data_IF_029470734088
#
_entry.id   IF_029470734088
#
_cell.length_a   1.000
_cell.length_b   1.000
_cell.length_c   1.000
_cell.angle_alpha   90.00
_cell.angle_beta   90.00
_cell.angle_gamma   90.00
#
_symmetry.space_group_name_H-M   'P 1'
#
loop_
_entity.id
_entity.type
_entity.pdbx_description
1 polymer ?
#
# COMPACT_ATOMS: atom_id res chain seq x y z
N UNK A 1 -37.44 -13.02 22.68
CA UNK A 1 -38.21 -11.75 21.83
C UNK A 1 -36.63 -11.48 21.85
N UNK A 2 -35.79 -11.31 20.43
CA UNK A 2 -34.57 -11.16 20.32
C UNK A 2 -34.52 -9.05 20.22
N UNK A 3 -33.47 -8.88 21.40
CA UNK A 3 -33.34 -7.46 20.99
C UNK A 3 -31.81 -6.91 20.09
N UNK A 4 -32.76 -6.67 19.48
CA UNK A 4 -30.90 -6.28 18.21
C UNK A 4 -30.79 -5.13 18.83
N UNK A 5 -29.38 -5.15 19.17
CA UNK A 5 -28.36 -3.45 19.29
C UNK A 5 -28.09 -3.33 18.19
N UNK A 6 -28.10 -2.34 17.92
CA UNK A 6 -28.07 -1.42 16.53
C UNK A 6 -26.87 -0.82 16.80
N UNK A 7 -25.72 -1.31 16.52
CA UNK A 7 -24.19 -0.34 16.75
C UNK A 7 -23.92 0.65 15.53
N UNK A 8 -24.27 1.38 15.40
CA UNK A 8 -24.04 2.79 14.59
C UNK A 8 -22.29 2.72 14.92
N UNK A 9 -21.68 2.81 14.11
CA UNK A 9 -20.37 3.23 13.94
C UNK A 9 -20.36 4.60 13.10
N UNK A 10 -20.31 5.74 13.55
CA UNK A 10 -20.62 7.15 13.61
C UNK A 10 -18.25 7.01 13.44
N UNK A 11 -18.06 7.29 11.96
CA UNK A 11 -16.75 8.01 12.01
C UNK A 11 -16.78 9.24 12.14
N UNK A 12 -16.16 9.65 13.24
CA UNK A 12 -15.17 10.97 13.35
C UNK A 12 -14.21 11.29 12.92
N UNK A 13 -14.48 12.13 11.72
CA UNK A 13 -13.10 12.51 11.16
C UNK A 13 -12.97 14.36 12.24
N UNK A 14 -12.01 13.40 12.93
CA UNK A 14 -11.93 14.76 13.59
C UNK A 14 -10.35 15.23 13.66
N UNK A 15 -10.17 16.56 12.94
CA UNK A 15 -8.74 17.13 12.76
C UNK A 15 -7.93 17.12 14.10
N UNK A 16 -6.62 16.43 14.12
CA UNK A 16 -6.00 16.54 15.18
C UNK A 16 -4.71 17.31 14.41
N UNK A 17 -5.01 18.78 14.62
CA UNK A 17 -3.53 19.46 14.73
C UNK A 17 -2.47 18.50 15.49
N UNK A 18 -1.44 17.81 14.79
CA UNK A 18 -0.56 17.00 15.72
C UNK A 18 1.08 18.36 15.51
N UNK A 19 1.47 17.90 16.74
CA UNK A 19 2.47 18.48 17.07
C UNK A 19 3.90 17.99 16.65
N UNK A 20 4.83 19.13 16.07
CA UNK A 20 5.78 18.45 15.04
C UNK A 20 7.12 17.56 15.55
N UNK A 21 6.67 16.57 15.10
CA UNK A 21 7.45 15.70 14.93
C UNK A 21 8.49 15.63 13.78
N UNK A 22 9.55 15.93 12.86
CA UNK A 22 10.64 15.95 12.64
C UNK A 22 9.70 15.97 10.98
N UNK A 23 10.76 17.30 10.47
CA UNK A 23 10.57 17.67 8.53
C UNK A 23 10.10 16.72 7.68
N UNK A 24 11.05 15.59 7.90
CA UNK A 24 11.18 14.66 6.95
C UNK A 24 9.97 13.72 6.69
N UNK A 25 8.82 13.14 7.64
CA UNK A 25 7.99 12.85 7.37
C UNK A 25 6.90 13.73 6.00
N UNK A 26 6.66 15.39 6.75
CA UNK A 26 6.01 16.04 5.83
C UNK A 26 7.06 15.92 4.32
N UNK A 27 8.10 16.08 4.34
CA UNK A 27 9.09 15.82 3.04
C UNK A 27 8.73 14.49 2.37
N UNK A 28 8.63 13.29 2.53
CA UNK A 28 7.93 12.21 1.88
C UNK A 28 6.52 12.33 1.71
N UNK A 29 5.70 12.71 2.81
CA UNK A 29 4.44 12.38 2.41
C UNK A 29 3.86 13.29 0.91
N UNK A 30 4.81 14.60 1.06
CA UNK A 30 4.40 15.89 0.31
C UNK A 30 5.18 15.18 -1.44
N UNK A 31 6.48 14.42 -1.41
CA UNK A 31 6.70 13.79 -2.90
C UNK A 31 5.90 12.75 -3.19
N UNK A 32 4.80 12.21 -2.22
CA UNK A 32 4.17 10.72 -2.90
C UNK A 32 2.88 11.62 -3.38
N UNK A 33 2.58 12.49 -3.02
CA UNK A 33 1.03 13.10 -4.24
C UNK A 33 1.49 14.46 -5.11
N UNK A 34 2.44 14.70 -5.24
CA UNK A 34 3.11 15.70 -5.91
C UNK A 34 3.46 14.91 -7.70
N UNK A 35 3.88 13.65 -7.73
CA UNK A 35 4.05 13.22 -9.07
C UNK A 35 3.06 12.70 -10.39
N UNK A 36 2.08 13.75 -10.55
CA UNK A 36 0.71 13.26 -11.15
C UNK A 36 1.39 14.40 -12.06
N UNK A 37 1.38 14.52 -13.36
CA UNK A 37 1.38 14.73 -15.12
C UNK A 37 1.40 13.40 -15.60
N UNK A 38 0.09 12.46 -15.95
CA UNK A 38 -0.19 11.81 -17.12
C UNK A 38 -0.93 11.95 -18.54
N UNK A 39 -0.79 12.01 -19.34
CA UNK A 39 -1.78 12.07 -20.46
C UNK A 39 -1.98 10.99 -21.23
N UNK A 40 -2.86 10.12 -21.31
CA UNK A 40 -2.61 8.84 -21.85
C UNK A 40 -4.05 8.01 -21.50
N UNK A 41 -5.11 8.10 -22.43
CA UNK A 41 -6.59 7.23 -22.08
C UNK A 41 -6.49 6.32 -22.15
N UNK A 42 -5.89 4.83 -21.29
CA UNK A 42 -6.28 3.71 -21.24
C UNK A 42 -7.02 2.82 -20.13
N UNK A 43 -7.61 2.10 -19.76
CA UNK A 43 -8.77 1.40 -19.11
C UNK A 43 -7.60 0.87 -18.23
N UNK A 44 -7.51 0.81 -17.22
CA UNK A 44 -7.23 -0.52 -16.09
C UNK A 44 -8.38 -1.61 -15.92
N UNK A 45 -7.14 -2.63 -16.18
CA UNK A 45 -7.84 -4.28 -16.31
C UNK A 45 -7.94 -4.46 -14.79
N UNK A 46 -9.24 -4.69 -13.95
CA UNK A 46 -9.81 -5.32 -12.66
C UNK A 46 -9.86 -6.74 -12.61
N UNK A 47 -10.01 -7.59 -13.29
CA UNK A 47 -10.71 -9.01 -13.13
C UNK A 47 -11.57 -8.86 -14.56
N UNK A 48 -12.68 -8.94 -14.31
CA UNK A 48 -13.56 -8.67 -15.83
C UNK A 48 -14.20 -7.21 -15.81
N UNK A 49 -13.35 -6.65 -15.22
CA UNK A 49 -13.83 -5.07 -15.28
C UNK A 49 -12.97 -4.31 -15.55
N UNK A 50 -13.36 -3.02 -16.33
CA UNK A 50 -12.03 -2.01 -16.32
C UNK A 50 -12.88 -0.97 -15.82
N UNK A 51 -11.67 -0.22 -15.08
CA UNK A 51 -11.59 0.79 -14.56
C UNK A 51 -10.88 2.39 -15.00
N UNK A 52 -11.40 3.16 -14.87
CA UNK A 52 -10.30 4.25 -15.66
C UNK A 52 -9.07 4.82 -14.94
N UNK A 53 -7.90 4.25 -15.42
CA UNK A 53 -6.72 4.39 -15.64
C UNK A 53 -6.05 5.83 -14.47
N UNK A 54 -6.78 7.05 -15.06
CA UNK A 54 -6.73 8.23 -14.51
C UNK A 54 -7.06 8.66 -13.42
N UNK A 55 -8.60 8.28 -13.50
CA UNK A 55 -9.03 7.96 -11.79
C UNK A 55 -8.36 7.18 -10.52
N UNK A 56 -8.02 6.39 -11.57
CA UNK A 56 -7.59 4.99 -10.36
C UNK A 56 -6.11 5.51 -10.06
N UNK A 57 -5.05 6.21 -10.84
CA UNK A 57 -3.84 6.62 -10.66
C UNK A 57 -3.80 7.99 -10.01
N UNK A 58 -4.81 8.64 -9.49
CA UNK A 58 -5.53 9.81 -8.99
C UNK A 58 -5.90 9.36 -7.46
N UNK A 59 -6.81 8.64 -7.70
CA UNK A 59 -7.03 8.10 -6.50
C UNK A 59 -6.22 6.94 -5.16
N UNK A 60 -4.92 6.69 -6.02
CA UNK A 60 -4.02 5.90 -5.30
C UNK A 60 -2.93 7.03 -5.17
N UNK A 61 -2.89 7.75 -5.32
CA UNK A 61 -1.96 9.05 -4.97
C UNK A 61 -2.58 9.96 -3.95
N UNK A 62 -3.59 10.51 -4.01
CA UNK A 62 -4.43 11.15 -3.01
C UNK A 62 -4.40 10.33 -1.60
N UNK A 63 -4.94 8.90 -1.73
CA UNK A 63 -4.91 8.24 -0.34
C UNK A 63 -3.97 7.59 0.38
N UNK A 64 -2.59 7.68 -0.31
CA UNK A 64 -1.67 6.76 -0.09
C UNK A 64 -1.30 7.10 1.38
N UNK A 65 -0.96 8.28 2.03
CA UNK A 65 -0.47 8.99 2.69
C UNK A 65 -1.88 8.58 3.96
N UNK A 66 -2.92 8.18 3.55
CA UNK A 66 -4.07 8.35 4.42
C UNK A 66 -3.95 6.61 4.97
N UNK A 67 -3.11 6.22 4.31
CA UNK A 67 -3.28 4.75 4.56
C UNK A 67 -2.18 4.06 5.00
N UNK A 68 -0.80 4.94 4.55
CA UNK A 68 0.18 4.94 5.41
C UNK A 68 0.57 4.92 7.21
N UNK A 69 -0.64 6.04 7.22
CA UNK A 69 -0.81 6.93 8.65
C UNK A 69 -1.80 5.99 9.31
N UNK A 70 -2.54 5.32 8.62
CA UNK A 70 -3.41 4.09 9.24
C UNK A 70 -2.62 2.67 9.96
N UNK A 71 -1.60 2.70 9.24
CA UNK A 71 -0.10 1.44 9.96
C UNK A 71 0.56 1.84 10.67
N UNK A 72 0.68 1.25 11.60
CA UNK A 72 1.69 1.62 13.06
C UNK A 72 2.72 1.54 12.74
N UNK A 73 3.94 1.32 11.48
CA UNK A 73 4.57 1.04 10.78
C UNK A 73 5.64 2.57 11.08
N UNK A 74 6.92 1.65 11.96
CA UNK A 74 8.14 2.71 11.83
C UNK A 74 8.23 3.09 10.80
N UNK A 75 9.61 3.94 10.60
CA UNK A 75 10.01 4.53 9.80
C UNK A 75 10.53 3.82 8.43
N UNK A 76 11.41 2.72 8.80
CA UNK A 76 12.17 1.56 7.90
C UNK A 76 10.75 1.08 7.04
N UNK A 77 9.65 0.14 7.44
CA UNK A 77 8.84 -0.05 6.70
C UNK A 77 8.04 0.97 5.71
N UNK A 78 8.23 2.24 6.58
CA UNK A 78 7.11 3.38 5.40
C UNK A 78 8.22 3.43 4.39
N UNK A 79 9.54 3.52 4.39
CA UNK A 79 10.63 3.46 3.57
C UNK A 79 10.39 2.42 2.90
N UNK A 80 10.62 0.74 2.97
CA UNK A 80 10.32 -0.21 1.94
C UNK A 80 8.70 -0.15 1.14
N UNK A 81 7.78 0.30 1.99
CA UNK A 81 6.29 0.70 1.16
C UNK A 81 6.15 1.46 0.41
N UNK A 82 7.17 2.61 0.54
CA UNK A 82 7.36 4.08 -0.62
C UNK A 82 8.23 3.69 -1.52
N UNK A 83 9.44 3.26 -1.48
CA UNK A 83 10.08 1.96 -2.60
C UNK A 83 9.80 1.51 -3.84
N UNK A 84 8.28 0.12 -2.93
CA UNK A 84 7.76 -0.74 -3.74
C UNK A 84 6.38 0.54 -3.82
N UNK A 85 6.17 1.16 -3.60
CA UNK A 85 4.66 1.64 -3.88
C UNK A 85 5.50 2.59 -5.55
N UNK A 86 6.44 3.21 -5.83
CA UNK A 86 6.90 4.21 -6.83
C UNK A 86 6.95 3.05 -7.29
N UNK A 87 7.76 2.00 -7.59
CA UNK A 87 7.99 0.98 -8.56
C UNK A 87 6.92 0.29 -8.97
N UNK A 88 5.69 0.23 -8.11
CA UNK A 88 4.11 -0.50 -8.53
C UNK A 88 3.62 0.79 -9.62
N UNK A 89 3.70 2.01 -9.21
CA UNK A 89 3.00 3.31 -9.60
C UNK A 89 3.74 3.48 -10.91
N UNK A 90 4.98 3.05 -11.11
CA UNK A 90 5.70 3.58 -12.99
C UNK A 90 5.26 2.92 -13.56
N UNK A 91 5.31 0.99 -13.18
CA UNK A 91 4.58 -0.03 -13.75
C UNK A 91 2.81 0.59 -14.11
N UNK A 92 2.39 0.77 -13.44
CA UNK A 92 0.87 1.31 -13.68
C UNK A 92 1.34 2.12 -15.00
N UNK A 93 1.59 3.02 -14.86
CA UNK A 93 1.74 4.43 -15.65
C UNK A 93 1.99 3.80 -17.04
N UNK A 94 3.01 3.01 -16.85
CA UNK A 94 3.68 2.45 -18.30
C UNK A 94 2.82 1.31 -18.88
N UNK A 95 1.50 1.14 -17.91
CA UNK A 95 0.66 -0.20 -18.91
C UNK A 95 1.05 -1.16 -18.74
N UNK A 96 2.03 -1.25 -17.70
CA UNK A 96 2.32 -2.85 -17.22
C UNK A 96 1.67 -3.91 -16.44
N UNK A 97 0.98 -3.20 -16.13
CA UNK A 97 -0.05 -3.58 -14.51
C UNK A 97 -1.42 -4.04 -15.09
N UNK A 98 -2.09 -5.24 -14.80
CA UNK A 98 -3.30 -5.69 -14.98
C UNK A 98 -3.57 -6.18 -13.25
N UNK A 99 -4.97 -6.53 -12.92
CA UNK A 99 -5.52 -7.82 -12.12
C UNK A 99 -5.92 -8.77 -12.49
N UNK A 100 -6.09 -9.88 -11.80
CA UNK A 100 -7.38 -10.78 -11.85
C UNK A 100 -8.74 -10.51 -10.86
N UNK A 101 -9.54 -11.57 -11.21
CA UNK A 101 -10.49 -10.96 -9.93
C UNK A 101 -10.14 -11.56 -8.90
N UNK A 102 -9.35 -11.93 -8.47
CA UNK A 102 -8.96 -11.96 -7.05
C UNK A 102 -7.75 -11.05 -6.34
N UNK A 103 -7.57 -10.23 -7.22
CA UNK A 103 -6.84 -9.12 -6.81
C UNK A 103 -5.22 -9.15 -7.25
N UNK A 104 -4.80 -10.34 -7.77
CA UNK A 104 -3.35 -10.70 -7.97
C UNK A 104 -3.09 -9.76 -9.13
N UNK A 105 -1.87 -9.15 -8.97
CA UNK A 105 -1.57 -8.13 -10.08
C UNK A 105 -0.43 -8.90 -11.01
N UNK A 106 -0.77 -9.10 -11.76
CA UNK A 106 0.09 -9.23 -12.93
C UNK A 106 1.23 -7.98 -14.23
N UNK A 107 2.13 -7.96 -13.53
CA UNK A 107 3.26 -7.14 -14.09
C UNK A 107 3.63 -7.70 -15.66
N UNK A 108 3.62 -6.97 -17.20
CA UNK A 108 3.72 -7.92 -18.13
C UNK A 108 4.80 -7.87 -18.61
N UNK A 109 6.07 -7.34 -18.21
CA UNK A 109 7.71 -7.32 -17.78
C UNK A 109 8.00 -8.50 -16.62
N UNK A 110 7.45 -8.52 -16.17
CA UNK A 110 7.96 -9.27 -14.95
C UNK A 110 8.72 -9.43 -14.02
N UNK A 111 9.05 -8.08 -13.76
CA UNK A 111 10.17 -6.98 -12.94
C UNK A 111 9.54 -7.30 -11.19
N UNK A 112 7.98 -7.27 -11.38
CA UNK A 112 7.85 -6.82 -10.05
C UNK A 112 6.70 -8.15 -9.57
N UNK A 113 6.37 -8.63 -8.23
CA UNK A 113 6.39 -9.64 -7.52
C UNK A 113 5.96 -9.41 -5.66
N UNK A 114 5.80 -11.01 -5.53
CA UNK A 114 5.32 -11.18 -4.19
C UNK A 114 6.77 -11.26 -3.28
N UNK A 115 8.05 -11.04 -4.47
CA UNK A 115 9.21 -11.00 -3.23
C UNK A 115 9.90 -9.47 -2.94
N UNK A 116 10.34 -8.92 -1.96
CA UNK A 116 10.64 -7.92 -2.10
C UNK A 116 12.28 -7.72 -2.31
N UNK A 117 12.80 -6.54 -3.01
CA UNK A 117 14.14 -6.70 -3.29
C UNK A 117 15.25 -6.59 -1.68
N UNK A 118 14.22 -5.76 -0.63
CA UNK A 118 14.89 -5.70 0.99
C UNK A 118 14.55 -6.94 1.58
N UNK A 119 15.70 -7.72 2.01
CA UNK A 119 15.80 -8.91 2.85
C UNK A 119 16.29 -8.49 4.41
N UNK A 120 15.21 -7.96 4.89
CA UNK A 120 15.27 -7.27 6.31
C UNK A 120 14.24 -7.99 7.26
N UNK A 121 14.41 -7.71 8.67
CA UNK A 121 13.71 -8.75 9.54
C UNK A 121 13.73 -7.57 10.96
N UNK A 122 12.69 -7.62 11.18
CA UNK A 122 12.03 -6.87 12.63
C UNK A 122 11.64 -6.94 13.86
N UNK A 123 12.21 -6.81 14.70
CA UNK A 123 11.97 -7.08 16.17
C UNK A 123 10.26 -6.68 16.47
N UNK A 124 10.01 -7.14 17.60
CA UNK A 124 8.74 -6.23 18.40
C UNK A 124 9.24 -4.87 18.67
N UNK A 125 10.15 -4.23 18.35
CA UNK A 125 10.84 -2.73 18.93
C UNK A 125 10.77 -2.25 17.27
N UNK A 126 10.51 -2.60 16.33
CA UNK A 126 10.91 -2.07 15.21
C UNK A 126 12.50 -1.96 14.70
N UNK A 127 13.48 -2.86 15.77
CA UNK A 127 14.95 -2.67 14.91
C UNK A 127 14.93 -4.13 13.75
N UNK A 128 15.38 -3.23 12.97
CA UNK A 128 15.81 -4.26 11.55
C UNK A 128 17.39 -4.59 11.72
N UNK A 129 17.07 -6.03 11.10
CA UNK A 129 18.40 -6.95 10.92
C UNK A 129 18.24 -7.27 9.87
N UNK A 130 19.55 -7.23 8.41
CA UNK A 130 19.66 -8.22 7.37
C UNK A 130 19.56 -9.54 7.53
N UNK A 131 18.94 -10.20 7.08
CA UNK A 131 18.77 -11.67 6.60
C UNK A 131 19.69 -12.40 6.60
N UNK A 132 21.19 -12.07 6.40
CA UNK A 132 22.13 -12.72 6.71
C UNK A 132 22.25 -12.92 7.94
N UNK A 133 22.22 -11.97 8.75
CA UNK A 133 22.08 -11.80 10.37
C UNK A 133 21.12 -12.45 10.88
N UNK A 134 19.78 -12.53 10.53
CA UNK A 134 18.87 -13.04 11.01
C UNK A 134 19.01 -14.81 10.90
N UNK A 135 19.42 -14.98 10.08
CA UNK A 135 20.01 -16.70 9.61
C UNK A 135 20.80 -17.09 10.58
N UNK A 136 21.93 -15.83 10.93
CA UNK A 136 23.25 -16.49 11.93
C UNK A 136 22.27 -16.56 13.48
N UNK A 137 21.16 -16.24 13.90
CA UNK A 137 20.20 -16.16 14.89
C UNK A 137 20.29 -17.62 15.20
N UNK A 138 20.13 -17.73 16.60
CA UNK A 138 19.43 -18.94 17.22
C UNK A 138 17.93 -19.39 16.59
N UNK A 139 17.37 -20.75 16.41
CA UNK A 139 16.18 -20.80 16.18
C UNK A 139 15.21 -20.07 17.14
N UNK A 140 15.45 -19.80 18.54
CA UNK A 140 14.42 -19.24 19.59
C UNK A 140 14.50 -17.66 19.48
N UNK A 141 16.01 -17.05 18.90
CA UNK A 141 15.75 -15.45 18.50
C UNK A 141 14.99 -15.46 17.28
N UNK A 142 15.11 -16.13 16.68
CA UNK A 142 14.58 -16.47 14.90
C UNK A 142 13.07 -15.95 15.29
N UNK A 143 12.54 -16.65 16.13
CA UNK A 143 10.85 -16.23 16.04
C UNK A 143 10.54 -15.21 17.08
N UNK A 144 11.60 -14.13 17.25
CA UNK A 144 11.20 -13.18 17.77
C UNK A 144 11.10 -11.92 16.58
N UNK A 145 11.84 -11.94 15.36
CA UNK A 145 11.26 -11.19 14.03
C UNK A 145 10.44 -11.58 13.33
N UNK A 146 9.91 -10.96 12.38
CA UNK A 146 9.42 -11.08 11.54
C UNK A 146 9.49 -9.93 10.04
N UNK A 147 9.53 -10.68 8.98
CA UNK A 147 9.62 -10.21 7.68
C UNK A 147 8.49 -9.11 7.39
N UNK A 148 8.90 -7.64 6.78
CA UNK A 148 8.26 -6.98 6.48
C UNK A 148 7.79 -7.26 4.23
N UNK A 149 6.21 -7.27 4.23
CA UNK A 149 6.06 -7.54 2.83
C UNK A 149 5.96 -6.70 2.21
N UNK A 150 6.75 -5.47 1.95
CA UNK A 150 6.04 -4.18 1.23
C UNK A 150 5.34 -4.20 0.16
N UNK A 151 5.62 -5.39 -1.01
CA UNK A 151 5.05 -5.13 -2.71
C UNK A 151 3.37 -5.58 -2.09
N UNK A 152 3.37 -7.15 -1.31
CA UNK A 152 2.19 -7.30 -1.09
C UNK A 152 1.12 -6.14 -0.28
N UNK A 153 1.61 -5.64 0.76
CA UNK A 153 0.88 -4.33 1.53
C UNK A 153 0.44 -2.85 0.06
N UNK A 154 1.40 -2.78 -0.89
CA UNK A 154 1.37 -2.61 -1.93
C UNK A 154 -0.23 -2.94 -3.25
N UNK A 155 0.22 -4.30 -3.18
CA UNK A 155 -1.09 -4.88 -3.80
C UNK A 155 -2.46 -4.68 -3.01
N UNK A 156 -1.94 -4.53 -1.54
CA UNK A 156 -3.27 -4.55 -1.28
C UNK A 156 -3.79 -3.17 -1.13
N UNK A 157 -3.07 -2.07 -0.90
CA UNK A 157 -3.37 -0.94 -0.88
C UNK A 157 -4.20 -0.71 -2.28
N UNK A 158 -3.36 -0.90 -3.51
CA UNK A 158 -3.87 -0.93 -4.89
C UNK A 158 -5.43 -1.62 -5.10
N UNK A 159 -5.81 -2.98 -4.40
CA UNK A 159 -6.85 -3.29 -4.42
C UNK A 159 -8.14 -2.61 -3.60
N UNK A 160 -7.60 -2.25 -2.95
CA UNK A 160 -8.76 -1.05 -1.66
C UNK A 160 -9.09 -0.26 -2.79
N UNK A 161 -7.74 0.28 -2.94
CA UNK A 161 -8.78 1.25 -4.10
C UNK A 161 -9.36 0.77 -5.13
N UNK A 162 -9.22 -0.04 -6.02
CA UNK A 162 -9.35 -0.50 -7.66
C UNK A 162 -10.99 -1.24 -7.34
N UNK A 163 -11.60 -2.17 -5.94
CA UNK A 163 -12.22 -2.61 -5.52
C UNK A 163 -13.51 -1.50 -5.33
N UNK A 164 -12.77 -0.23 -4.48
CA UNK A 164 -13.60 1.02 -4.38
C UNK A 164 -14.35 1.52 -5.52
N UNK A 165 -13.31 1.82 -6.37
CA UNK A 165 -13.93 2.38 -7.49
C UNK A 165 -15.01 1.70 -8.30
N UNK A 166 -14.80 0.32 -8.59
CA UNK A 166 -15.36 -0.75 -9.19
C UNK A 166 -16.91 -0.84 -8.52
N UNK A 167 -16.66 -0.88 -6.96
CA UNK A 167 -18.30 -0.77 -5.97
C UNK A 167 -18.94 0.43 -6.31
N UNK A 168 -18.91 1.31 -6.54
CA UNK A 168 -19.25 2.71 -6.78
C UNK A 168 -19.80 3.01 -8.20
N UNK A 169 -19.17 2.25 -9.22
CA UNK A 169 -19.63 2.06 -10.79
C UNK A 169 -21.06 1.31 -10.73
N UNK A 170 -20.83 0.49 -9.56
CA UNK A 170 -21.98 -0.75 -10.08
C UNK A 170 -22.87 -1.25 -8.79
N UNK A 171 -23.08 -0.75 -7.62
CA UNK A 171 -23.92 -0.31 -6.56
C UNK A 171 -25.22 0.46 -6.73
N UNK A 172 -25.91 -0.32 -7.80
CA UNK A 172 -27.62 0.05 -8.37
C UNK A 172 -27.98 -0.70 -7.02
#
# INVERSE_FOLDING_TARGET
>A
MRTFILLLLTLYFAPIYSVNMGNDSDIFMNRLSVNQEFQGNFSYKYGMRKIDKELYIHNLGTNVQSYVASKNWNEYKREEFRNAYERYMDALKKDRLSADDFGNITDSKGELGNVDGDDYWYDNKGNRISGAEYRALSVRKQKKYRAFYANKEVVTYFNEIAKAIVNRRYSD
#
